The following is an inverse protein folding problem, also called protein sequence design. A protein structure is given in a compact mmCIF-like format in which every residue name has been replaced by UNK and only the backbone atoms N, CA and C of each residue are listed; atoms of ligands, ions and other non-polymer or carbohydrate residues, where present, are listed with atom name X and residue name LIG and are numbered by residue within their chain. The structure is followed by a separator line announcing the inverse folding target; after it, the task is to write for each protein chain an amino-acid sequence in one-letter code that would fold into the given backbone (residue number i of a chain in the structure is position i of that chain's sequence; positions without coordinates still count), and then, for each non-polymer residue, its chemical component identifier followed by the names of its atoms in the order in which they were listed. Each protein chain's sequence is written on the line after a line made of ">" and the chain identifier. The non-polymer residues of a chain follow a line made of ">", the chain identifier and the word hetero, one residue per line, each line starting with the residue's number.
data_IF_434656364126
#
_entry.id   IF_434656364126
#
_cell.length_a   1.000
_cell.length_b   1.000
_cell.length_c   1.000
_cell.angle_alpha   90.00
_cell.angle_beta   90.00
_cell.angle_gamma   90.00
#
_symmetry.space_group_name_H-M   'P 1'
#
loop_
_entity.id
_entity.type
_entity.pdbx_description
1 polymer ?
#
# COMPACT_ATOMS: atom_id res chain seq x y z
N UNK A 1 20.28 31.52 -44.48
CA UNK A 1 19.17 30.79 -43.71
C UNK A 1 18.30 31.42 -42.61
N UNK A 2 16.94 31.54 -42.63
CA UNK A 2 16.17 32.52 -41.41
C UNK A 2 14.99 30.81 -41.31
N UNK A 3 15.45 30.50 -40.00
CA UNK A 3 14.12 29.71 -39.40
C UNK A 3 12.66 30.40 -39.42
N UNK A 4 11.78 29.72 -40.16
CA UNK A 4 10.41 30.18 -40.18
C UNK A 4 9.80 28.99 -39.45
N UNK A 5 10.20 28.49 -37.95
CA UNK A 5 9.69 27.32 -37.22
C UNK A 5 8.19 27.24 -36.33
N UNK A 6 8.01 28.66 -36.14
CA UNK A 6 7.34 28.57 -34.91
C UNK A 6 5.98 29.61 -35.42
N UNK A 7 5.89 30.05 -36.24
CA UNK A 7 4.76 30.70 -36.90
C UNK A 7 3.93 30.68 -37.81
N UNK A 8 2.30 30.43 -37.51
CA UNK A 8 1.24 29.61 -38.64
C UNK A 8 0.66 31.17 -39.18
N UNK A 9 0.85 31.17 -40.44
CA UNK A 9 0.26 32.45 -41.45
C UNK A 9 -1.22 31.93 -41.34
N UNK A 10 -2.52 32.43 -41.61
CA UNK A 10 -3.73 32.68 -41.81
C UNK A 10 -3.94 33.53 -42.35
N UNK A 11 -4.48 33.28 -43.62
CA UNK A 11 -4.87 34.57 -44.78
C UNK A 11 -6.25 33.93 -45.20
N UNK A 12 -6.54 35.57 -45.63
CA UNK A 12 -8.61 34.79 -46.14
C UNK A 12 -7.99 35.72 -47.75
N UNK A 13 -8.82 34.79 -49.16
CA UNK A 13 -8.72 35.87 -50.21
C UNK A 13 -10.45 36.23 -49.95
N UNK A 14 -11.23 37.31 -50.30
CA UNK A 14 -12.45 37.58 -50.71
C UNK A 14 -11.82 39.05 -51.70
N UNK A 15 -13.39 39.29 -52.17
CA UNK A 15 -13.44 40.64 -52.67
C UNK A 15 -13.39 41.98 -52.36
N UNK A 16 -14.09 41.73 -51.07
CA UNK A 16 -14.64 43.19 -50.05
C UNK A 16 -12.83 42.49 -49.26
N UNK A 17 -12.21 43.47 -49.05
CA UNK A 17 -10.68 43.62 -48.27
C UNK A 17 -11.01 43.83 -47.06
N UNK A 18 -12.00 44.44 -46.45
CA UNK A 18 -12.68 44.38 -45.04
C UNK A 18 -13.19 42.83 -44.73
N UNK A 19 -13.87 42.27 -45.44
CA UNK A 19 -14.12 41.31 -45.71
C UNK A 19 -13.21 39.89 -45.22
N UNK A 20 -12.39 40.08 -45.71
CA UNK A 20 -10.65 39.08 -45.87
C UNK A 20 -10.47 39.31 -44.89
N UNK A 21 -9.89 40.67 -44.50
CA UNK A 21 -9.11 40.98 -42.55
C UNK A 21 -10.53 40.28 -41.78
N UNK A 22 -11.61 40.49 -41.96
CA UNK A 22 -12.63 39.91 -40.84
C UNK A 22 -12.48 38.54 -40.73
N UNK A 23 -12.33 37.59 -41.66
CA UNK A 23 -12.38 36.44 -42.21
C UNK A 23 -10.85 35.50 -41.82
N UNK A 24 -9.97 36.23 -42.05
CA UNK A 24 -8.45 36.25 -41.16
C UNK A 24 -8.52 36.37 -39.89
N UNK A 25 -8.84 37.25 -38.89
CA UNK A 25 -9.03 37.15 -37.58
C UNK A 25 -9.89 36.51 -36.89
N UNK A 26 -10.82 36.32 -37.80
CA UNK A 26 -11.71 35.16 -36.87
C UNK A 26 -11.41 34.13 -37.11
N UNK A 27 -11.00 33.61 -38.16
CA UNK A 27 -10.32 32.48 -38.17
C UNK A 27 -8.87 32.22 -37.39
N UNK A 28 -8.32 32.73 -36.86
CA UNK A 28 -6.94 33.02 -36.23
C UNK A 28 -7.23 33.03 -34.82
N UNK A 29 -7.91 33.18 -34.59
CA UNK A 29 -8.78 33.54 -33.08
C UNK A 29 -9.68 32.31 -32.29
N UNK A 30 -10.26 31.75 -33.62
CA UNK A 30 -11.15 30.17 -33.60
C UNK A 30 -9.75 29.31 -33.56
N UNK A 31 -8.58 29.52 -34.39
CA UNK A 31 -7.83 28.47 -34.37
C UNK A 31 -7.07 28.56 -32.66
N UNK A 32 -6.76 29.60 -32.45
CA UNK A 32 -5.71 29.64 -31.11
C UNK A 32 -6.97 29.07 -30.01
N UNK A 33 -8.46 29.42 -30.27
CA UNK A 33 -9.07 28.98 -28.95
C UNK A 33 -9.15 27.45 -29.25
N UNK A 34 -9.26 26.90 -30.81
CA UNK A 34 -9.18 25.44 -30.54
C UNK A 34 -7.88 25.12 -29.70
N UNK A 35 -6.75 25.11 -30.52
CA UNK A 35 -5.46 24.54 -30.39
C UNK A 35 -5.27 24.59 -28.73
N UNK A 36 -5.37 26.18 -27.84
CA UNK A 36 -5.19 25.96 -26.85
C UNK A 36 -6.06 25.02 -25.67
N UNK A 37 -7.30 24.88 -26.20
CA UNK A 37 -8.54 24.02 -25.73
C UNK A 37 -8.29 22.58 -26.01
N UNK A 38 -7.32 22.10 -27.36
CA UNK A 38 -7.17 20.70 -27.41
C UNK A 38 -5.56 20.31 -26.99
N UNK A 39 -5.21 21.28 -26.60
CA UNK A 39 -4.05 21.08 -26.07
C UNK A 39 -3.41 21.71 -24.82
N UNK A 40 -4.15 22.40 -24.09
CA UNK A 40 -4.23 22.78 -22.43
C UNK A 40 -3.98 21.58 -21.55
N UNK A 41 -3.28 20.35 -22.26
CA UNK A 41 -2.37 19.27 -21.01
C UNK A 41 -2.78 18.79 -20.10
N UNK A 42 -4.80 19.04 -20.01
CA UNK A 42 -5.28 18.76 -19.00
C UNK A 42 -6.36 17.44 -19.72
N UNK A 43 -6.13 16.29 -19.65
CA UNK A 43 -6.65 14.96 -20.09
C UNK A 43 -8.25 14.42 -19.38
N UNK A 44 -8.04 15.17 -18.03
CA UNK A 44 -9.09 14.95 -17.02
C UNK A 44 -9.62 16.28 -16.58
N UNK A 45 -10.55 16.73 -16.51
CA UNK A 45 -11.21 17.87 -15.52
C UNK A 45 -10.83 17.97 -14.19
N UNK A 46 -10.50 19.16 -13.63
CA UNK A 46 -10.91 18.83 -12.27
C UNK A 46 -11.69 18.30 -11.30
N UNK A 47 -12.88 18.44 -11.93
CA UNK A 47 -14.11 17.94 -11.60
C UNK A 47 -13.85 16.56 -11.57
N UNK A 48 -13.54 15.71 -12.60
CA UNK A 48 -13.43 14.68 -12.66
C UNK A 48 -12.34 14.01 -11.65
N UNK A 49 -11.39 14.49 -11.43
CA UNK A 49 -10.43 14.13 -10.39
C UNK A 49 -10.93 14.22 -9.29
N UNK A 50 -11.69 14.91 -8.88
CA UNK A 50 -12.10 15.20 -7.57
C UNK A 50 -13.27 13.68 -7.43
N UNK A 51 -14.03 13.58 -7.74
CA UNK A 51 -15.55 12.51 -8.30
C UNK A 51 -14.44 11.40 -7.84
N UNK A 52 -13.05 10.54 -8.66
CA UNK A 52 -12.27 10.02 -7.92
C UNK A 52 -11.52 9.43 -7.01
N UNK A 53 -11.15 11.55 -6.75
CA UNK A 53 -10.18 11.20 -4.94
C UNK A 53 -11.67 10.67 -3.84
N UNK A 54 -12.35 11.48 -4.38
CA UNK A 54 -13.67 10.93 -2.94
C UNK A 54 -14.48 10.15 -3.17
N UNK A 55 -13.74 8.85 -4.74
CA UNK A 55 -14.34 7.63 -4.35
C UNK A 55 -13.32 7.02 -3.85
N UNK A 56 -11.96 7.47 -4.15
CA UNK A 56 -10.88 6.68 -3.66
C UNK A 56 -10.33 6.83 -2.17
N UNK A 57 -11.33 7.74 -1.10
CA UNK A 57 -11.33 7.85 -0.04
C UNK A 57 -12.58 7.22 0.80
N UNK A 58 -13.72 7.17 0.07
CA UNK A 58 -14.98 5.92 0.72
C UNK A 58 -13.96 4.81 1.05
N UNK A 59 -13.24 4.43 0.08
CA UNK A 59 -12.83 3.02 0.09
C UNK A 59 -12.02 2.76 0.87
N UNK A 60 -10.93 3.62 1.02
CA UNK A 60 -9.98 3.69 2.26
C UNK A 60 -10.66 3.61 3.44
N UNK A 61 -11.54 4.67 3.55
CA UNK A 61 -12.71 4.82 4.97
C UNK A 61 -12.78 2.85 5.11
N UNK A 62 -13.64 2.97 3.76
CA UNK A 62 -14.15 1.08 4.02
C UNK A 62 -12.81 -0.22 4.33
N UNK A 63 -11.38 0.14 3.94
CA UNK A 63 -10.74 -0.84 3.83
C UNK A 63 -9.56 -0.28 5.62
N UNK A 64 -9.96 0.89 5.97
CA UNK A 64 -10.06 1.17 7.62
C UNK A 64 -10.73 0.50 8.21
N UNK A 65 -12.01 0.71 8.20
CA UNK A 65 -12.85 0.12 8.72
C UNK A 65 -12.71 -1.92 9.03
N UNK A 66 -12.35 -2.61 7.58
CA UNK A 66 -12.09 -3.67 8.03
C UNK A 66 -11.02 -4.11 8.81
N UNK A 67 -9.75 -3.18 8.48
CA UNK A 67 -8.74 -3.53 9.38
C UNK A 67 -8.94 -3.11 11.01
N UNK A 68 -9.79 -2.09 11.09
CA UNK A 68 -10.02 -1.64 12.88
C UNK A 68 -10.54 -2.98 13.16
N UNK A 69 -11.78 -3.27 12.45
CA UNK A 69 -12.79 -4.52 12.83
C UNK A 69 -11.91 -5.57 13.33
N UNK A 70 -10.68 -6.13 11.87
CA UNK A 70 -10.01 -7.38 12.38
C UNK A 70 -8.75 -7.09 13.63
N UNK A 71 -8.45 -6.16 14.11
CA UNK A 71 -7.73 -5.55 15.07
C UNK A 71 -8.48 -5.67 16.11
N UNK A 72 -9.19 -5.22 16.30
CA UNK A 72 -10.40 -5.61 17.38
C UNK A 72 -10.53 -7.22 17.81
N UNK A 73 -10.79 -7.77 16.67
CA UNK A 73 -11.21 -9.15 17.49
C UNK A 73 -10.37 -10.42 16.62
N UNK A 74 -9.09 -10.37 15.98
CA UNK A 74 -8.37 -10.97 15.70
C UNK A 74 -7.94 -12.20 16.96
N UNK A 75 -7.01 -13.65 16.32
CA UNK A 75 -6.75 -14.47 17.30
C UNK A 75 -5.31 -14.90 17.62
N UNK A 76 -4.78 -13.67 17.21
CA UNK A 76 -3.49 -13.51 16.81
C UNK A 76 -2.51 -14.06 18.07
N UNK A 77 -3.14 -12.85 19.40
CA UNK A 77 -2.38 -13.14 20.57
C UNK A 77 -2.93 -14.18 21.58
N UNK A 78 -4.06 -14.77 21.07
CA UNK A 78 -4.96 -15.78 21.47
C UNK A 78 -4.34 -17.08 20.95
N UNK A 79 -3.78 -17.72 19.87
CA UNK A 79 -3.23 -18.38 18.98
C UNK A 79 -1.65 -18.51 19.79
N UNK A 80 -1.10 -17.47 19.77
CA UNK A 80 0.27 -17.56 20.51
C UNK A 80 0.47 -18.15 21.52
N UNK A 81 -0.47 -17.78 22.58
CA UNK A 81 -0.52 -17.57 24.02
C UNK A 81 -1.06 -19.18 24.18
N UNK A 82 -1.72 -20.07 23.68
CA UNK A 82 -1.91 -21.04 23.51
C UNK A 82 -0.77 -22.14 22.74
N UNK A 83 -0.37 -21.26 21.91
CA UNK A 83 1.34 -22.30 21.80
C UNK A 83 1.97 -22.63 22.40
N UNK A 84 2.25 -21.23 23.22
CA UNK A 84 3.12 -21.27 24.15
C UNK A 84 3.00 -21.70 25.23
N UNK A 85 1.86 -21.78 25.94
CA UNK A 85 1.56 -22.53 27.04
C UNK A 85 1.68 -24.35 26.51
N UNK A 86 0.95 -25.00 25.86
CA UNK A 86 1.14 -26.18 25.38
C UNK A 86 2.36 -26.73 24.98
N UNK A 87 3.36 -25.88 24.57
CA UNK A 87 4.59 -25.91 24.89
C UNK A 87 5.21 -26.11 25.98
N UNK A 88 5.15 -25.37 27.05
CA UNK A 88 5.34 -25.37 28.42
C UNK A 88 4.79 -26.80 29.05
N UNK A 89 3.76 -27.12 28.57
CA UNK A 89 3.38 -28.57 28.72
C UNK A 89 3.64 -29.30 28.06
N UNK A 90 4.37 -29.55 27.32
CA UNK A 90 4.62 -30.03 26.67
C UNK A 90 6.43 -30.87 27.16
N UNK A 91 6.72 -29.22 27.88
CA UNK A 91 8.65 -29.66 28.30
C UNK A 91 8.13 -30.25 29.81
N UNK A 92 7.35 -29.93 30.45
CA UNK A 92 7.19 -30.25 31.95
C UNK A 92 6.77 -31.55 31.57
N UNK A 93 5.88 -32.25 30.78
CA UNK A 93 5.32 -33.44 30.67
C UNK A 93 6.53 -34.47 30.66
N UNK A 94 7.82 -34.06 29.57
CA UNK A 94 9.13 -34.64 29.52
C UNK A 94 9.59 -34.42 30.03
N UNK A 95 9.81 -33.59 31.68
CA UNK A 95 10.83 -33.30 32.15
C UNK A 95 10.18 -34.49 33.23
N UNK A 96 9.07 -34.45 33.42
CA UNK A 96 8.50 -35.72 34.00
C UNK A 96 8.64 -37.01 33.51
N UNK A 97 8.48 -37.51 33.05
CA UNK A 97 9.00 -38.77 32.02
C UNK A 97 10.72 -38.94 32.65
N UNK A 98 11.47 -37.75 32.34
CA UNK A 98 13.44 -37.87 32.26
C UNK A 98 13.08 -38.53 33.84
N UNK A 99 12.68 -37.76 34.45
CA UNK A 99 12.28 -38.02 36.22
C UNK A 99 12.21 -39.27 36.91
N UNK A 100 11.10 -39.72 36.20
CA UNK A 100 10.10 -41.68 36.60
C UNK A 100 11.55 -42.26 36.16
N UNK A 101 12.48 -41.88 35.08
CA UNK A 101 12.78 -42.68 33.93
C UNK A 101 14.19 -43.17 35.10
N UNK A 102 14.54 -42.30 35.85
CA UNK A 102 15.95 -42.44 37.14
C UNK A 102 16.83 -42.23 36.15
N UNK A 103 17.43 -40.71 36.50
CA UNK A 103 18.63 -40.34 36.51
C UNK A 103 19.76 -40.23 37.66
N UNK A 104 20.07 -40.74 38.25
CA UNK A 104 20.05 -41.03 40.20
C UNK A 104 21.88 -39.81 40.01
N UNK A 105 22.33 -39.35 39.21
CA UNK A 105 23.31 -38.67 39.84
C UNK A 105 23.17 -37.20 40.36
N UNK A 106 23.80 -36.42 41.11
CA UNK A 106 23.72 -35.24 42.06
C UNK A 106 23.61 -34.42 40.28
N UNK A 107 24.42 -34.15 39.39
CA UNK A 107 24.00 -33.59 38.73
C UNK A 107 22.96 -33.40 37.89
N UNK A 108 22.22 -34.86 37.89
CA UNK A 108 21.01 -34.69 37.08
C UNK A 108 20.08 -34.29 38.27
N UNK A 109 20.11 -34.34 39.34
CA UNK A 109 19.07 -33.92 40.46
C UNK A 109 19.00 -32.50 40.28
N UNK A 110 20.47 -31.90 40.19
CA UNK A 110 20.55 -30.36 40.15
C UNK A 110 19.99 -29.55 38.65
N UNK A 111 20.29 -30.31 38.11
CA UNK A 111 19.54 -29.91 36.02
C UNK A 111 17.99 -30.50 36.52
N UNK A 112 17.34 -31.30 36.78
CA UNK A 112 16.22 -31.02 36.70
C UNK A 112 15.57 -30.27 37.83
N UNK A 113 15.81 -29.75 38.88
CA UNK A 113 15.44 -28.78 39.91
C UNK A 113 15.54 -27.46 39.05
N UNK A 114 16.73 -27.26 38.56
CA UNK A 114 17.14 -25.56 37.78
C UNK A 114 16.22 -25.87 36.28
N UNK A 115 15.68 -26.95 35.58
CA UNK A 115 15.01 -27.11 34.81
C UNK A 115 13.19 -26.93 35.54
N UNK A 116 12.75 -27.18 36.57
CA UNK A 116 11.62 -26.99 37.32
C UNK A 116 11.46 -25.41 37.24
N UNK A 117 12.25 -24.90 38.23
CA UNK A 117 12.57 -23.72 37.98
C UNK A 117 12.64 -22.70 36.53
N UNK A 118 12.77 -23.13 35.80
CA UNK A 118 13.19 -21.76 34.71
C UNK A 118 11.75 -22.21 33.86
N UNK A 119 11.00 -23.66 34.06
CA UNK A 119 9.79 -23.52 33.95
C UNK A 119 8.53 -23.15 34.37
N UNK A 120 8.81 -22.86 35.65
CA UNK A 120 7.72 -22.18 36.48
C UNK A 120 7.88 -20.86 36.23
N UNK A 121 9.56 -19.96 36.56
CA UNK A 121 9.63 -18.63 35.86
C UNK A 121 9.25 -18.56 34.46
N UNK A 122 8.87 -18.88 33.41
CA UNK A 122 8.69 -19.20 32.23
C UNK A 122 6.98 -19.08 32.42
N UNK A 123 6.49 -19.79 33.10
CA UNK A 123 4.78 -19.95 33.57
C UNK A 123 4.40 -18.43 33.83
N UNK A 124 4.96 -17.86 34.91
CA UNK A 124 4.51 -17.23 36.05
C UNK A 124 4.96 -15.47 35.93
N UNK A 125 6.06 -15.55 34.98
CA UNK A 125 7.00 -14.40 34.81
C UNK A 125 7.72 -13.94 34.14
N UNK A 126 8.75 -12.74 33.30
CA UNK A 126 9.64 -12.89 32.86
C UNK A 126 10.98 -13.29 33.01
N UNK A 127 12.13 -14.16 32.76
CA UNK A 127 13.44 -14.27 33.50
C UNK A 127 13.94 -13.18 33.19
N UNK A 128 15.04 -12.56 33.72
CA UNK A 128 15.81 -11.43 33.60
C UNK A 128 17.14 -12.19 32.66
N UNK A 129 17.35 -11.50 31.63
CA UNK A 129 18.84 -11.83 30.14
C UNK A 129 19.75 -12.85 31.36
N UNK A 130 20.08 -12.36 32.53
CA UNK A 130 21.43 -13.08 33.49
C UNK A 130 20.57 -13.63 34.88
N UNK A 131 20.93 -14.83 34.80
CA UNK A 131 20.49 -15.33 36.32
C UNK A 131 22.05 -16.20 36.80
N UNK A 132 22.33 -15.63 37.99
CA UNK A 132 23.53 -16.09 38.63
C UNK A 132 23.03 -17.43 39.37
N UNK A 133 22.88 -18.62 39.43
CA UNK A 133 22.83 -19.36 40.40
C UNK A 133 23.37 -20.40 40.68
N UNK A 134 24.37 -21.10 42.13
CA UNK A 134 25.07 -21.94 42.58
C UNK A 134 24.78 -23.28 42.52
N UNK A 135 25.38 -24.10 42.32
CA UNK A 135 24.82 -25.53 41.89
C UNK A 135 24.53 -26.52 42.97
N UNK A 136 25.36 -26.05 44.13
CA UNK A 136 25.01 -26.43 45.37
C UNK A 136 24.29 -26.31 45.89
N UNK A 137 23.39 -25.17 45.96
CA UNK A 137 22.19 -24.58 46.42
C UNK A 137 21.10 -25.72 45.80
N UNK A 138 20.93 -25.92 44.14
CA UNK A 138 20.62 -26.25 43.34
C UNK A 138 19.96 -27.80 43.99
N UNK A 139 21.48 -28.51 44.19
CA UNK A 139 21.39 -30.28 44.37
C UNK A 139 20.71 -30.33 45.77
N UNK A 140 20.41 -29.63 46.97
CA UNK A 140 19.86 -29.46 48.29
C UNK A 140 18.08 -29.60 47.89
N UNK A 141 17.28 -28.79 46.60
CA UNK A 141 16.48 -29.22 46.39
C UNK A 141 15.93 -29.77 45.71
N UNK A 142 14.68 -31.23 46.71
CA UNK A 142 14.55 -32.22 46.11
C UNK A 142 12.97 -32.03 45.17
N UNK A 143 13.03 -32.29 43.97
CA UNK A 143 11.66 -31.76 42.99
C UNK A 143 10.81 -33.24 43.16
N UNK A 144 10.00 -33.07 44.09
CA UNK A 144 8.95 -34.12 43.87
C UNK A 144 7.57 -34.16 42.62
N UNK A 145 7.89 -35.34 42.21
CA UNK A 145 6.71 -35.69 41.01
C UNK A 145 5.81 -34.91 41.19
N UNK A 146 5.18 -34.84 42.41
CA UNK A 146 3.37 -34.07 43.17
C UNK A 146 3.73 -33.01 42.78
N UNK A 147 4.95 -31.78 42.83
CA UNK A 147 4.68 -30.89 42.38
C UNK A 147 4.68 -30.59 41.36
N UNK A 148 5.20 -31.71 39.99
CA UNK A 148 5.14 -31.09 38.40
C UNK A 148 3.85 -31.45 38.45
N UNK A 149 3.32 -32.39 38.96
CA UNK A 149 1.68 -33.00 38.35
C UNK A 149 0.81 -31.86 39.05
N UNK A 150 1.08 -30.81 39.89
CA UNK A 150 0.36 -29.49 40.69
C UNK A 150 0.38 -28.86 39.06
N UNK A 151 1.89 -28.84 38.82
CA UNK A 151 2.41 -27.40 37.78
C UNK A 151 1.54 -27.67 36.32
N UNK A 152 1.50 -29.09 36.10
CA UNK A 152 0.82 -29.82 35.29
C UNK A 152 -0.33 -29.62 34.75
N UNK A 153 -0.71 -29.70 36.11
CA UNK A 153 -2.38 -29.61 36.63
C UNK A 153 -3.10 -27.78 36.06
N UNK A 154 -2.47 -26.95 36.83
CA UNK A 154 -2.34 -25.54 36.70
C UNK A 154 -2.25 -25.42 35.38
N UNK A 155 -1.14 -25.88 34.34
CA UNK A 155 -1.03 -25.40 32.47
C UNK A 155 -1.95 -26.24 31.47
N UNK A 156 -2.49 -27.36 32.32
CA UNK A 156 -3.75 -27.45 31.70
C UNK A 156 -5.14 -27.04 31.25
N UNK A 157 -5.16 -26.77 33.08
CA UNK A 157 -6.19 -25.52 33.03
C UNK A 157 -6.08 -24.44 32.12
N UNK A 158 -4.96 -23.93 32.47
CA UNK A 158 -4.81 -22.78 31.15
C UNK A 158 -4.46 -22.88 30.02
N UNK A 159 -4.53 -23.49 29.89
CA UNK A 159 -4.39 -23.39 27.88
C UNK A 159 -5.86 -24.16 27.70
N UNK A 160 -6.50 -24.16 28.07
CA UNK A 160 -8.15 -24.70 28.42
C UNK A 160 -7.95 -26.31 27.15
N UNK A 161 -7.51 -27.11 27.19
CA UNK A 161 -6.80 -28.19 26.80
C UNK A 161 -7.86 -29.20 27.34
N UNK A 162 -7.14 -30.11 27.08
CA UNK A 162 -8.38 -31.62 27.58
C UNK A 162 -7.21 -32.15 28.44
N UNK A 163 -7.30 -32.25 29.87
CA UNK A 163 -6.48 -32.74 30.75
C UNK A 163 -6.09 -34.45 30.24
N UNK A 164 -5.04 -34.45 30.37
CA UNK A 164 -4.39 -35.46 30.65
C UNK A 164 -3.76 -36.21 29.25
N UNK A 165 -3.67 -35.18 28.23
CA UNK A 165 -3.45 -35.30 26.95
C UNK A 165 -1.68 -35.76 26.63
N UNK A 166 -1.25 -36.89 26.04
CA UNK A 166 0.14 -37.07 25.38
C UNK A 166 0.59 -36.11 24.98
N UNK A 167 2.19 -36.30 24.88
CA UNK A 167 3.55 -35.02 24.58
C UNK A 167 3.21 -35.31 22.73
N UNK A 168 2.97 -36.16 22.24
CA UNK A 168 2.77 -36.49 21.14
C UNK A 168 0.96 -35.57 20.49
N UNK A 169 0.03 -35.54 21.19
CA UNK A 169 -1.05 -35.03 20.87
C UNK A 169 -0.50 -33.62 20.97
N UNK A 170 -0.07 -33.12 22.05
CA UNK A 170 0.15 -31.55 22.11
C UNK A 170 0.80 -31.25 21.28
N UNK A 171 1.89 -31.58 20.32
CA UNK A 171 2.48 -31.81 19.22
C UNK A 171 1.95 -31.70 17.81
N UNK A 172 0.71 -32.26 17.98
CA UNK A 172 -0.13 -32.00 16.47
C UNK A 172 -0.22 -30.77 17.33
N UNK A 173 -1.26 -30.46 17.96
CA UNK A 173 -2.29 -28.96 18.02
C UNK A 173 -1.30 -28.26 17.94
N UNK A 174 -0.08 -28.02 18.82
CA UNK A 174 0.65 -26.98 18.49
C UNK A 174 1.10 -26.92 16.83
N UNK A 175 1.27 -27.62 16.08
CA UNK A 175 1.07 -27.31 14.52
C UNK A 175 0.13 -27.08 13.69
N UNK A 176 -1.14 -27.63 14.39
CA UNK A 176 -2.27 -26.78 13.82
C UNK A 176 -2.50 -25.27 14.23
N UNK A 177 -2.28 -24.78 15.83
CA UNK A 177 -2.73 -24.20 16.21
C UNK A 177 -1.40 -22.75 15.19
N UNK A 178 -0.18 -23.60 14.83
CA UNK A 178 0.65 -22.83 14.07
C UNK A 178 0.11 -22.38 12.56
N UNK A 179 -0.55 -23.43 12.13
CA UNK A 179 -0.88 -23.08 10.82
C UNK A 179 -2.32 -21.80 10.70
N UNK A 180 -3.12 -22.28 12.07
CA UNK A 180 -4.06 -20.82 12.44
C UNK A 180 -3.92 -19.67 12.63
N UNK A 181 -2.24 -19.57 13.37
CA UNK A 181 -1.55 -18.27 13.24
C UNK A 181 -1.20 -18.16 12.13
N UNK A 182 -0.43 -18.45 11.48
CA UNK A 182 -0.01 -17.94 10.17
C UNK A 182 -1.36 -17.99 9.48
N UNK A 183 -2.20 -18.16 9.08
CA UNK A 183 -3.64 -17.60 8.59
C UNK A 183 -3.50 -16.42 8.75
N UNK A 184 -4.23 -16.19 10.22
CA UNK A 184 -4.40 -15.27 10.98
C UNK A 184 -3.58 -13.88 10.78
N UNK A 185 -2.22 -14.01 10.91
CA UNK A 185 -0.43 -13.61 10.15
C UNK A 185 -1.11 -12.86 8.55
N UNK A 186 -1.57 -13.85 7.90
CA UNK A 186 -1.61 -13.36 6.61
C UNK A 186 -2.99 -12.86 5.61
N UNK A 187 -3.94 -12.72 6.51
CA UNK A 187 -5.12 -11.57 6.85
C UNK A 187 -4.37 -10.34 7.23
N UNK A 188 -3.90 -10.14 8.38
CA UNK A 188 -3.62 -9.02 8.88
C UNK A 188 -3.10 -8.38 7.81
N UNK A 189 -1.77 -9.12 7.22
CA UNK A 189 -0.57 -8.46 6.37
C UNK A 189 -1.74 -7.70 5.29
N UNK A 190 -2.79 -8.91 4.64
CA UNK A 190 -4.05 -8.54 3.68
C UNK A 190 -4.21 -7.07 3.83
N UNK A 191 -5.14 -7.01 4.86
CA UNK A 191 -6.20 -6.16 5.57
C UNK A 191 -5.17 -5.11 5.64
N UNK A 192 -3.88 -4.76 6.31
CA UNK A 192 -3.40 -3.96 6.43
C UNK A 192 -2.40 -3.20 5.20
N UNK A 193 -2.01 -4.05 3.81
CA UNK A 193 -1.71 -3.91 3.09
C UNK A 193 -2.95 -3.01 1.98
N UNK A 194 -3.76 -4.02 1.96
CA UNK A 194 -5.32 -3.27 0.88
C UNK A 194 -5.36 -2.40 1.62
N UNK A 195 -5.46 -1.70 3.04
CA UNK A 195 -5.60 -0.41 3.60
C UNK A 195 -4.29 1.23 3.62
N UNK A 196 -3.39 0.15 2.95
CA UNK A 196 -2.46 1.13 2.48
C UNK A 196 -1.88 1.78 1.33
N UNK A 197 -2.83 0.71 0.51
CA UNK A 197 -2.86 0.88 -1.17
C UNK A 197 -4.06 1.96 -1.03
N UNK A 198 -5.02 1.45 -0.31
CA UNK A 198 -6.14 2.86 -0.70
C UNK A 198 -5.85 4.34 0.12
N UNK A 199 -4.94 3.91 1.01
CA UNK A 199 -4.60 5.61 1.87
C UNK A 199 -3.66 5.92 0.55
N UNK A 200 -2.72 5.20 -0.52
CA UNK A 200 -1.76 6.04 -1.33
C UNK A 200 -2.08 5.83 -2.47
N UNK A 201 -3.31 5.70 -2.82
CA UNK A 201 -4.68 6.41 -3.88
C UNK A 201 -5.33 7.24 -3.82
N UNK A 202 -5.59 7.57 -2.65
CA UNK A 202 -6.50 8.26 -2.20
C UNK A 202 -5.53 10.19 -2.13
N UNK A 203 -4.26 9.83 -1.13
CA UNK A 203 -3.75 10.87 -1.15
C UNK A 203 -2.93 10.97 -2.65
N UNK A 204 -2.83 10.15 -3.72
CA UNK A 204 -1.97 10.40 -4.85
C UNK A 204 -3.36 10.93 -5.74
N UNK A 205 -4.42 10.90 -5.76
CA UNK A 205 -5.21 11.58 -6.30
C UNK A 205 -5.79 12.85 -6.08
N UNK A 206 -5.62 12.81 -4.53
CA UNK A 206 -6.03 14.75 -3.52
C UNK A 206 -4.85 15.09 -4.33
N UNK A 207 -3.81 14.76 -4.48
CA UNK A 207 -2.18 16.19 -5.01
C UNK A 207 -2.67 16.01 -6.39
N UNK A 208 -3.19 15.27 -7.10
CA UNK A 208 -3.17 15.58 -8.54
C UNK A 208 -4.51 16.02 -8.71
N UNK A 209 -5.65 15.72 -8.02
CA UNK A 209 -6.67 17.08 -8.20
C UNK A 209 -6.49 18.55 -7.53
N UNK A 210 -5.36 18.73 -6.83
CA UNK A 210 -5.01 20.08 -6.16
C UNK A 210 -3.79 20.46 -7.32
N UNK A 211 -2.78 19.78 -7.86
CA UNK A 211 -1.94 20.19 -9.05
C UNK A 211 -3.02 20.87 -10.63
N UNK A 212 -3.87 19.83 -10.94
CA UNK A 212 -5.07 20.42 -11.87
C UNK A 212 -5.37 21.45 -12.04
N UNK A 213 -6.01 21.44 -10.69
CA UNK A 213 -6.79 22.89 -9.95
C UNK A 213 -5.88 23.91 -9.90
N UNK A 214 -4.92 24.44 -9.50
CA UNK A 214 -3.49 24.93 -10.00
C UNK A 214 -2.82 25.02 -11.19
N UNK A 215 -3.26 24.55 -12.24
CA UNK A 215 -2.63 24.15 -13.39
C UNK A 215 -4.14 24.83 -14.30
N UNK A 216 -5.52 24.71 -14.00
CA UNK A 216 -6.46 25.50 -14.64
C UNK A 216 -6.54 26.65 -14.22
N UNK A 217 -5.95 27.60 -12.81
CA UNK A 217 -5.63 28.96 -12.98
C UNK A 217 -4.38 29.16 -13.49
N UNK A 218 -3.77 28.95 -13.53
CA UNK A 218 -2.79 29.45 -14.44
C UNK A 218 -3.10 29.12 -16.16
N UNK A 219 -3.49 30.13 -16.55
CA UNK A 219 -3.38 29.56 -18.44
C UNK A 219 -2.54 29.43 -18.87
N UNK A 220 -2.55 28.29 -19.60
CA UNK A 220 -1.23 27.26 -20.10
C UNK A 220 -1.76 28.03 -21.70
N UNK A 221 -1.21 28.81 -22.19
CA UNK A 221 -1.71 29.52 -23.96
C UNK A 221 -0.18 28.71 -24.54
N UNK A 222 -0.93 27.66 -25.33
CA UNK A 222 -0.31 26.68 -26.32
C UNK A 222 0.20 27.84 -27.29
N UNK A 223 -0.64 28.43 -27.85
CA UNK A 223 -1.15 29.58 -29.42
C UNK A 223 -1.40 30.39 -28.88
N UNK A 224 -0.75 32.20 -29.37
CA UNK A 224 -1.31 33.27 -29.56
C UNK A 224 -1.06 33.63 -30.67
N UNK A 225 -2.06 34.34 -30.70
CA UNK A 225 -2.14 35.65 -32.09
C UNK A 225 -1.12 36.56 -32.42
N UNK A 226 -0.09 36.57 -32.92
CA UNK A 226 1.36 37.14 -33.01
C UNK A 226 0.86 38.55 -33.39
N UNK A 227 -0.09 38.74 -34.57
CA UNK A 227 0.05 39.79 -35.74
C UNK A 227 -1.59 39.40 -36.06
N UNK A 228 -2.40 40.83 -35.71
CA UNK A 228 -3.99 40.45 -36.43
C UNK A 228 -3.85 41.35 -38.19
N UNK A 229 -4.28 40.68 -38.71
CA UNK A 229 -4.68 40.91 -40.83
C UNK A 229 -5.03 42.76 -40.45
N UNK A 230 -4.17 43.28 -41.42
CA UNK A 230 -4.21 44.82 -41.58
C UNK A 230 -5.21 44.88 -43.19
N UNK A 231 -5.98 45.78 -43.06
CA UNK A 231 -6.78 45.80 -44.68
C UNK A 231 -5.63 46.06 -45.88
N UNK A 232 -5.89 45.40 -46.82
CA UNK A 232 -4.98 45.68 -47.38
C UNK A 232 -5.18 47.08 -48.51
N UNK A 233 -4.23 47.78 -48.56
CA UNK A 233 -4.03 48.73 -49.57
C UNK A 233 -4.73 48.83 -51.17
N UNK A 234 -4.24 47.97 -51.38
CA UNK A 234 -3.56 47.74 -52.77
C UNK A 234 -4.59 45.63 -53.41
N UNK A 235 -5.51 45.97 -54.18
CA UNK A 235 -5.98 43.93 -54.33
C UNK A 235 -4.69 43.32 -54.59
N UNK A 236 -4.48 42.63 -54.34
CA UNK A 236 -3.54 41.73 -54.73
C UNK A 236 -4.12 40.51 -55.73
N UNK A 237 -3.87 40.98 -56.92
CA UNK A 237 -4.75 40.47 -58.45
C UNK A 237 -4.37 39.00 -58.53
N UNK A 238 -4.39 38.48 -59.26
CA UNK A 238 -4.18 36.91 -59.41
C UNK A 238 -3.44 37.22 -60.66
N UNK A 239 -2.15 36.58 -60.86
CA UNK A 239 -1.06 36.46 -61.60
C UNK A 239 -1.87 36.38 -62.83
N UNK A 240 -2.59 36.85 -63.69
CA UNK A 240 -3.46 36.67 -65.14
C UNK A 240 -2.07 36.21 -66.12
N UNK A 241 -0.93 37.29 -65.65
CA UNK A 241 0.19 37.65 -66.95
C UNK A 241 0.83 35.94 -67.04
N UNK A 242 0.53 35.77 -65.61
CA UNK A 242 1.81 34.37 -65.55
C UNK A 242 1.05 32.87 -65.77
N UNK A 243 -0.41 32.94 -65.42
CA UNK A 243 -1.58 32.07 -65.61
C UNK A 243 -1.83 32.03 -67.44
N UNK A 244 -1.55 33.16 -68.04
CA UNK A 244 -1.92 33.16 -69.74
C UNK A 244 -1.00 32.70 -70.08
N UNK A 245 0.41 32.88 -69.75
CA UNK A 245 1.70 31.97 -70.43
C UNK A 245 1.69 30.87 -69.84
N UNK A 246 1.71 30.28 -69.21
CA UNK A 246 1.35 29.23 -68.81
C UNK A 246 0.33 28.38 -69.71
N UNK A 247 -0.99 28.94 -69.83
CA UNK A 247 -2.27 28.56 -70.98
C UNK A 247 -1.37 28.69 -72.22
N UNK A 248 -0.99 29.99 -73.10
CA UNK A 248 0.08 29.52 -74.16
C UNK A 248 1.04 29.02 -74.42
N UNK A 249 1.58 28.20 -73.26
CA UNK A 249 2.70 27.61 -73.58
C UNK A 249 1.99 26.06 -73.32
N UNK A 250 0.89 26.13 -72.71
CA UNK A 250 0.32 24.36 -72.86
C UNK A 250 -1.07 23.93 -73.49
N UNK A 251 -1.32 25.10 -74.95
CA UNK A 251 -2.07 25.02 -75.66
C UNK A 251 -3.42 24.91 -75.69
N UNK A 252 -3.98 26.14 -74.98
CA UNK A 252 -5.61 26.28 -74.89
C UNK A 252 -6.16 27.68 -75.62
#
# INVERSE_FOLDING_TARGET
>A
MRERGDLIEISAKFTDPQKATAIANAWAESYASYVNGLYSGILQSPAELQVQADAARKEYEEKQRAWEDFVSSNRIDELSRQIADKKLLCNIKSLREQIKAGSSSSASAAANSLALILLEAKAFTSLPGELQVSLDRLSGLNVSLDDIDALISTLETRSGGTRGQSISELREEILQLRGELEQETAKQRELKNSRDIAWETCTTLDSKAAEVRVATLAQDVVVRVAVVAVVPESPVAPRRAMNITIALVLGL
#
